data_IF_930788710082
#
_entry.id   IF_930788710082
#
_cell.length_a   1.000
_cell.length_b   1.000
_cell.length_c   1.000
_cell.angle_alpha   90.00
_cell.angle_beta   90.00
_cell.angle_gamma   90.00
#
_symmetry.space_group_name_H-M   'P 1'
#
loop_
_entity.id
_entity.type
_entity.pdbx_description
1 polymer ?
#
# COMPACT_ATOMS: atom_id res chain seq x y z
N UNK A 1 -4.99 -3.43 -6.78
CA UNK A 1 -6.02 -4.44 -7.18
C UNK A 1 -6.58 -4.43 -8.72
N UNK A 2 -7.56 -3.71 -8.68
CA UNK A 2 -8.15 -3.73 -10.52
C UNK A 2 -6.95 -3.59 -11.26
N UNK A 3 -6.02 -2.95 -11.65
CA UNK A 3 -4.68 -2.95 -12.58
C UNK A 3 -4.51 -4.57 -12.65
N UNK A 4 -3.88 -4.85 -11.55
CA UNK A 4 -3.43 -6.29 -11.41
C UNK A 4 -4.33 -7.34 -12.24
N UNK A 5 -5.36 -7.21 -11.34
CA UNK A 5 -6.03 -8.26 -12.34
C UNK A 5 -6.91 -7.82 -13.57
N UNK A 6 -6.47 -6.64 -14.61
CA UNK A 6 -6.42 -6.45 -15.75
C UNK A 6 -5.99 -7.09 -16.79
N UNK A 7 -4.43 -6.55 -16.32
CA UNK A 7 -3.10 -6.40 -17.30
C UNK A 7 -2.51 -7.48 -16.79
N UNK A 8 -2.15 -8.34 -15.82
CA UNK A 8 -1.10 -9.01 -15.32
C UNK A 8 -2.02 -10.59 -15.91
N UNK A 9 -0.94 -12.11 -15.92
CA UNK A 9 -1.65 -12.77 -16.26
C UNK A 9 -2.07 -13.62 -15.16
N UNK A 10 -1.33 -13.19 -13.89
CA UNK A 10 -1.25 -13.99 -12.84
C UNK A 10 -1.91 -13.10 -12.11
N UNK A 11 -3.02 -13.23 -11.28
CA UNK A 11 -3.55 -12.08 -10.48
C UNK A 11 -4.64 -12.83 -9.00
N UNK A 12 -4.47 -12.61 -7.66
CA UNK A 12 -5.37 -13.23 -6.29
C UNK A 12 -6.80 -12.80 -6.48
N UNK A 13 -7.68 -13.65 -6.16
CA UNK A 13 -9.18 -13.06 -5.70
C UNK A 13 -8.94 -12.34 -4.63
N UNK A 14 -10.46 -11.84 -4.51
CA UNK A 14 -10.55 -11.12 -3.66
C UNK A 14 -10.48 -11.18 -2.14
N UNK A 15 -10.72 -12.69 -1.87
CA UNK A 15 -10.30 -13.46 -0.51
C UNK A 15 -9.43 -12.96 -0.02
N UNK A 16 -8.26 -13.15 -0.99
CA UNK A 16 -6.64 -12.73 -1.02
C UNK A 16 -6.58 -11.26 -0.22
N UNK A 17 -6.75 -10.80 -1.64
CA UNK A 17 -6.63 -9.01 -0.99
C UNK A 17 -7.54 -8.48 0.05
N UNK A 18 -8.54 -8.90 0.43
CA UNK A 18 -9.09 -8.52 1.78
C UNK A 18 -8.14 -9.13 3.41
N UNK A 19 -7.06 -10.41 2.87
CA UNK A 19 -7.12 -10.79 3.77
C UNK A 19 -5.04 -10.00 4.25
N UNK A 20 -4.98 -9.41 3.11
CA UNK A 20 -3.78 -9.08 3.24
C UNK A 20 -3.77 -7.41 3.38
N UNK A 21 -5.19 -6.66 3.13
CA UNK A 21 -5.28 -5.29 3.17
C UNK A 21 -6.83 -5.13 4.37
N UNK A 22 -6.22 -6.64 5.43
CA UNK A 22 -7.29 -6.47 7.10
C UNK A 22 -8.56 -5.86 7.09
N UNK A 23 -9.23 -6.36 5.56
CA UNK A 23 -10.83 -5.64 5.61
C UNK A 23 -11.49 -6.98 5.10
N UNK A 24 -12.65 -6.84 5.61
CA UNK A 24 -13.64 -8.17 4.91
C UNK A 24 -13.95 -7.92 3.60
N UNK A 25 -13.95 -9.32 3.34
CA UNK A 25 -13.84 -9.69 1.99
C UNK A 25 -15.28 -8.94 1.33
N UNK A 26 -16.31 -8.76 1.94
CA UNK A 26 -17.63 -8.15 1.17
C UNK A 26 -17.33 -6.34 0.98
N UNK A 27 -16.76 -6.02 1.56
CA UNK A 27 -15.92 -4.27 1.80
C UNK A 27 -14.89 -4.32 0.73
N UNK A 28 -14.00 -5.30 0.11
CA UNK A 28 -13.35 -5.12 -0.80
C UNK A 28 -14.43 -5.58 -2.39
N UNK A 29 -15.11 -6.69 -1.92
CA UNK A 29 -16.27 -6.58 -3.51
C UNK A 29 -16.94 -5.24 -3.46
N UNK A 30 -17.85 -4.62 -2.43
CA UNK A 30 -18.05 -3.48 -2.41
C UNK A 30 -17.50 -2.53 -3.15
N UNK A 31 -16.09 -2.02 -2.59
CA UNK A 31 -14.81 -0.98 -3.07
C UNK A 31 -15.21 -1.35 -4.67
N UNK A 32 -14.59 -2.56 -4.72
CA UNK A 32 -14.04 -3.11 -6.27
C UNK A 32 -15.17 -2.76 -7.08
N UNK A 33 -16.52 -2.93 -6.88
CA UNK A 33 -17.44 -2.43 -7.51
C UNK A 33 -17.57 -1.08 -7.68
N UNK A 34 -17.39 -0.34 -7.17
CA UNK A 34 -17.55 1.28 -6.61
C UNK A 34 -16.53 1.75 -7.44
N UNK A 35 -15.37 1.14 -7.34
CA UNK A 35 -14.29 1.92 -8.05
C UNK A 35 -14.04 1.56 -9.57
N UNK A 36 -15.20 0.75 -9.77
CA UNK A 36 -15.61 0.17 -11.71
C UNK A 36 -16.11 1.52 -11.74
N UNK A 37 -17.73 1.36 -10.93
CA UNK A 37 -18.34 2.46 -10.94
C UNK A 37 -17.89 3.68 -11.49
N UNK A 38 -16.91 4.39 -10.85
CA UNK A 38 -16.43 5.58 -10.37
C UNK A 38 -15.75 5.59 -12.00
N UNK A 39 -15.23 4.89 -12.37
CA UNK A 39 -14.29 4.92 -14.16
C UNK A 39 -14.48 4.32 -14.84
N UNK A 40 -16.52 4.21 -14.89
CA UNK A 40 -17.36 3.67 -15.97
C UNK A 40 -16.90 3.08 -16.76
N UNK A 41 -15.76 1.85 -15.95
CA UNK A 41 -15.37 -0.10 -16.10
C UNK A 41 -14.49 0.37 -17.62
N UNK A 42 -13.89 1.66 -17.29
CA UNK A 42 -12.78 2.43 -18.50
C UNK A 42 -11.24 2.12 -17.83
N UNK A 43 -10.93 0.85 -18.17
CA UNK A 43 -9.68 0.07 -17.29
C UNK A 43 -8.67 0.20 -18.30
N UNK A 44 -8.66 0.26 -19.50
CA UNK A 44 -7.91 0.27 -20.39
C UNK A 44 -7.26 1.54 -20.49
N UNK A 45 -5.60 1.53 -20.21
CA UNK A 45 -4.82 3.37 -20.22
C UNK A 45 -3.54 3.03 -21.47
N UNK A 46 -4.06 3.87 -22.50
CA UNK A 46 -3.08 3.61 -23.23
C UNK A 46 -2.08 3.81 -23.00
N UNK A 47 -0.54 3.73 -23.80
CA UNK A 47 0.95 3.88 -23.22
C UNK A 47 1.19 5.11 -23.37
N UNK A 48 0.49 5.92 -24.25
CA UNK A 48 1.58 7.26 -24.47
C UNK A 48 0.76 8.40 -23.11
N UNK A 49 -0.57 8.01 -22.36
CA UNK A 49 -0.72 8.02 -21.43
C UNK A 49 -0.58 7.56 -20.26
N UNK A 50 -0.19 6.53 -20.22
CA UNK A 50 0.82 6.24 -19.17
C UNK A 50 2.23 6.79 -19.03
N UNK A 51 3.12 6.36 -19.85
CA UNK A 51 4.15 7.27 -19.71
C UNK A 51 4.19 8.91 -19.36
N UNK A 52 3.53 9.38 -19.85
CA UNK A 52 3.09 10.90 -19.86
C UNK A 52 3.11 11.10 -18.20
N UNK A 53 2.03 10.44 -17.76
CA UNK A 53 1.87 10.68 -16.13
C UNK A 53 3.34 10.38 -14.95
N UNK A 54 3.92 9.01 -15.83
CA UNK A 54 4.94 8.57 -15.36
C UNK A 54 5.81 9.73 -15.30
N UNK A 55 6.29 10.24 -16.29
CA UNK A 55 7.16 10.95 -16.30
C UNK A 55 6.87 12.36 -15.10
N UNK A 56 5.77 12.48 -15.17
CA UNK A 56 5.44 14.00 -14.26
C UNK A 56 5.41 13.48 -13.20
N UNK A 57 5.37 11.95 -12.16
CA UNK A 57 5.38 12.20 -11.07
C UNK A 57 7.26 11.74 -11.37
N UNK A 58 8.12 11.36 -11.96
CA UNK A 58 9.69 11.35 -11.74
C UNK A 58 10.05 12.45 -11.79
N UNK A 59 9.42 13.81 -12.52
CA UNK A 59 9.89 15.45 -12.63
C UNK A 59 9.71 16.11 -10.98
N UNK A 60 8.07 15.85 -10.41
CA UNK A 60 7.87 15.98 -9.01
C UNK A 60 8.81 15.67 -8.05
N UNK A 61 8.88 14.02 -8.25
CA UNK A 61 10.09 14.01 -7.42
C UNK A 61 11.68 14.65 -7.50
N UNK A 62 12.17 14.50 -8.46
CA UNK A 62 13.19 15.58 -8.48
C UNK A 62 13.16 16.96 -8.55
N UNK A 63 12.37 17.43 -8.58
CA UNK A 63 12.26 18.56 -8.34
C UNK A 63 11.90 18.87 -6.32
N UNK A 64 10.65 17.88 -6.00
CA UNK A 64 11.01 18.48 -4.52
C UNK A 64 12.29 17.73 -3.70
N UNK A 65 13.04 17.07 -4.53
CA UNK A 65 14.62 17.12 -3.84
C UNK A 65 15.43 18.42 -3.33
N UNK A 66 14.67 19.61 -3.99
CA UNK A 66 15.52 20.45 -4.37
C UNK A 66 15.02 21.50 -3.03
N UNK A 67 13.67 21.71 -2.74
CA UNK A 67 12.48 22.87 -1.80
C UNK A 67 12.49 21.70 -0.68
N UNK A 68 13.24 21.68 0.53
CA UNK A 68 12.99 21.84 1.89
C UNK A 68 13.20 20.52 2.79
N UNK A 69 13.99 20.01 2.65
CA UNK A 69 14.38 18.40 3.37
C UNK A 69 15.53 19.67 4.70
N UNK A 70 15.51 19.60 6.18
CA UNK A 70 16.80 20.33 6.50
C UNK A 70 17.61 19.00 6.44
N UNK A 71 19.01 19.18 5.92
CA UNK A 71 20.24 18.10 5.84
C UNK A 71 20.75 17.88 7.20
N UNK A 72 19.65 17.11 8.24
CA UNK A 72 20.18 16.57 9.18
C UNK A 72 19.06 15.05 9.41
N UNK A 73 18.61 14.60 8.52
CA UNK A 73 18.38 13.30 8.72
C UNK A 73 20.13 12.25 8.37
N UNK A 74 20.04 11.54 9.64
CA UNK A 74 21.79 10.88 9.28
C UNK A 74 21.50 10.09 8.27
N UNK A 75 22.39 9.50 7.36
CA UNK A 75 22.35 8.60 6.04
C UNK A 75 22.39 7.21 6.92
N UNK A 76 21.33 6.78 7.20
CA UNK A 76 21.01 5.69 7.87
C UNK A 76 20.96 4.63 6.58
N UNK A 77 22.13 3.98 5.82
CA UNK A 77 21.93 2.59 5.22
C UNK A 77 21.30 1.96 5.91
N UNK A 78 20.41 1.41 4.93
CA UNK A 78 19.77 -0.24 5.06
C UNK A 78 20.89 -1.13 5.76
N UNK A 79 21.26 -1.23 6.60
CA UNK A 79 22.39 -1.97 7.31
C UNK A 79 21.04 -2.83 8.03
N UNK A 80 20.86 -4.12 7.51
CA UNK A 80 19.45 -4.68 8.31
C UNK A 80 19.08 -4.24 9.81
N UNK A 81 17.97 -3.53 9.98
CA UNK A 81 17.76 -3.21 10.80
C UNK A 81 16.63 -4.40 11.71
N UNK A 82 17.50 -5.25 12.69
CA UNK A 82 16.84 -6.41 13.28
C UNK A 82 15.49 -5.58 14.10
N UNK A 83 14.68 -6.97 13.55
CA UNK A 83 13.47 -6.69 14.26
C UNK A 83 13.28 -6.41 15.18
N UNK A 84 14.05 -5.97 16.25
CA UNK A 84 13.95 -5.53 17.83
C UNK A 84 13.85 -3.71 17.36
N UNK A 85 14.49 -3.01 16.67
CA UNK A 85 14.37 -1.33 16.24
C UNK A 85 13.29 -1.13 16.14
N UNK A 86 12.37 -1.84 14.99
CA UNK A 86 10.88 -1.91 14.59
C UNK A 86 9.95 -1.83 15.69
N UNK A 87 9.95 -2.40 16.38
CA UNK A 87 9.59 -2.67 17.49
C UNK A 87 9.34 -1.31 18.43
N UNK A 88 10.79 -1.18 18.85
CA UNK A 88 11.21 -0.06 19.98
C UNK A 88 10.43 1.66 19.29
N UNK A 89 10.89 1.70 17.86
CA UNK A 89 9.81 2.65 17.45
C UNK A 89 8.10 2.97 17.36
N UNK A 90 7.75 1.76 17.19
CA UNK A 90 6.03 1.56 17.22
C UNK A 90 5.81 1.99 18.59
N UNK A 91 6.67 1.32 19.37
CA UNK A 91 6.11 1.69 21.20
C UNK A 91 6.74 3.43 21.70
N UNK A 92 7.26 4.07 20.81
CA UNK A 92 7.27 5.45 21.34
C UNK A 92 6.73 6.31 20.65
N UNK A 93 5.98 5.66 19.46
CA UNK A 93 5.23 6.68 18.71
C UNK A 93 3.60 6.93 18.78
N UNK A 94 3.49 5.64 19.65
CA UNK A 94 1.81 5.60 19.44
C UNK A 94 1.44 4.89 21.16
N UNK A 95 1.78 5.48 22.25
CA UNK A 95 1.32 5.16 23.73
C UNK A 95 0.18 4.40 23.79
N UNK A 96 -0.91 4.97 22.91
CA UNK A 96 -2.57 4.31 22.95
C UNK A 96 -2.77 3.71 21.97
N UNK A 97 -1.88 3.26 21.08
CA UNK A 97 -2.85 2.07 20.28
C UNK A 97 -2.81 1.25 20.01
N UNK A 98 -4.48 0.57 20.55
CA UNK A 98 -4.36 -0.96 20.93
C UNK A 98 -3.67 -1.89 20.26
N UNK A 99 -2.78 -3.21 20.93
CA UNK A 99 -2.11 -3.65 19.65
C UNK A 99 -2.96 -4.49 18.98
N UNK A 100 -2.00 -3.73 17.69
CA UNK A 100 -2.68 -5.02 16.50
C UNK A 100 -1.80 -6.30 15.97
N UNK A 101 -2.14 -7.14 17.33
CA UNK A 101 -1.33 -8.37 17.31
C UNK A 101 -2.46 -9.11 17.34
N UNK A 102 -2.93 -9.61 16.71
CA UNK A 102 -3.52 -11.21 15.95
C UNK A 102 -3.25 -11.59 14.80
N UNK A 103 -2.02 -10.72 13.99
CA UNK A 103 -1.82 -11.35 12.51
C UNK A 103 -0.10 -12.32 12.84
N UNK A 104 0.57 -11.99 13.73
CA UNK A 104 2.00 -12.87 14.19
C UNK A 104 1.54 -13.88 14.77
N UNK A 105 0.47 -14.35 15.66
CA UNK A 105 0.26 -15.61 16.21
C UNK A 105 -0.10 -17.18 15.26
N UNK A 106 -0.36 -16.68 14.19
CA UNK A 106 -1.32 -17.65 13.60
C UNK A 106 -2.12 -18.73 14.18
N UNK A 107 -3.11 -17.33 14.72
CA UNK A 107 -4.61 -18.16 15.01
C UNK A 107 -5.38 -17.82 14.44
N UNK A 108 -6.79 -18.22 13.68
CA UNK A 108 -7.57 -18.75 12.77
C UNK A 108 -8.89 -17.37 13.30
N UNK A 109 -8.32 -16.05 12.05
CA UNK A 109 -9.54 -14.92 12.30
C UNK A 109 -10.44 -15.62 12.57
N UNK A 110 -11.32 -15.79 13.60
CA UNK A 110 -12.84 -16.29 13.99
C UNK A 110 -14.05 -14.36 13.25
N UNK A 111 -13.98 -15.63 12.09
CA UNK A 111 -15.72 -14.78 11.64
C UNK A 111 -16.26 -13.57 12.06
N UNK A 112 -16.53 -12.05 11.42
CA UNK A 112 -17.15 -11.49 11.91
C UNK A 112 -17.21 -10.74 10.43
#
# INVERSE_FOLDING_TARGET
>A
MLASKFFDDVYYNNAYYARVGGISNTEVNSLEMEMLRMISFSLFVEPEAYERYRRSLYSHVRAGSLQGVPSALPAMGFSSATQAQVISLHRALMPSAKPLIKCLAGEPFSRV
#
